data_IF_100917604834
#
_entry.id   IF_100917604834
#
_cell.length_a   1.000
_cell.length_b   1.000
_cell.length_c   1.000
_cell.angle_alpha   90.00
_cell.angle_beta   90.00
_cell.angle_gamma   90.00
#
_symmetry.space_group_name_H-M   'P 1'
#
loop_
_entity.id
_entity.type
_entity.pdbx_description
1 polymer ?
#
# COMPACT_ATOMS: atom_id res chain seq x y z
N UNK A 1 -78.38 -11.33 -53.65
CA UNK A 1 -79.41 -12.20 -52.22
C UNK A 1 -78.41 -12.48 -50.75
N UNK A 2 -78.93 -11.53 -49.95
CA UNK A 2 -78.19 -11.89 -48.61
C UNK A 2 -79.40 -11.34 -48.10
N UNK A 3 -80.01 -12.72 -46.73
CA UNK A 3 -80.83 -12.16 -46.11
C UNK A 3 -79.86 -12.04 -44.76
N UNK A 4 -81.05 -11.04 -44.04
CA UNK A 4 -80.15 -10.60 -42.64
C UNK A 4 -81.37 -11.76 -41.70
N UNK A 5 -81.37 -11.05 -40.05
CA UNK A 5 -80.64 -10.74 -39.13
C UNK A 5 -80.93 -12.21 -37.77
N UNK A 6 -79.96 -12.27 -36.85
CA UNK A 6 -80.66 -11.54 -35.61
C UNK A 6 -79.59 -12.15 -34.43
N UNK A 7 -79.73 -12.09 -32.84
CA UNK A 7 -78.76 -11.56 -32.10
C UNK A 7 -78.56 -11.98 -30.81
N UNK A 8 -77.64 -12.01 -30.33
CA UNK A 8 -76.78 -12.05 -28.52
C UNK A 8 -77.47 -13.14 -27.53
N UNK A 9 -75.84 -12.83 -27.21
CA UNK A 9 -76.35 -13.80 -25.70
C UNK A 9 -76.60 -14.96 -25.17
N UNK A 10 -75.36 -15.75 -24.31
CA UNK A 10 -75.25 -16.00 -23.09
C UNK A 10 -73.95 -15.95 -22.64
N UNK A 11 -73.73 -15.60 -21.93
CA UNK A 11 -73.44 -16.04 -20.91
C UNK A 11 -71.85 -16.47 -20.16
N UNK A 12 -70.95 -15.60 -19.44
CA UNK A 12 -71.04 -15.47 -18.13
C UNK A 12 -70.48 -16.57 -17.29
N UNK A 13 -68.85 -16.41 -17.68
CA UNK A 13 -67.45 -17.08 -16.94
C UNK A 13 -67.46 -16.40 -16.48
N UNK A 14 -66.63 -17.18 -14.61
CA UNK A 14 -66.55 -16.14 -13.53
C UNK A 14 -64.79 -15.49 -14.38
N UNK A 15 -64.25 -14.39 -14.08
CA UNK A 15 -62.83 -13.85 -13.85
C UNK A 15 -61.83 -15.16 -12.67
N UNK A 16 -61.31 -16.14 -13.96
CA UNK A 16 -59.93 -16.60 -13.28
C UNK A 16 -59.23 -15.93 -13.05
N UNK A 17 -59.16 -15.04 -12.71
CA UNK A 17 -57.76 -14.62 -11.38
C UNK A 17 -57.15 -15.42 -10.24
N UNK A 18 -56.03 -15.51 -10.27
CA UNK A 18 -54.51 -15.00 -11.13
C UNK A 18 -53.15 -16.42 -10.71
N UNK A 19 -53.34 -17.23 -12.47
CA UNK A 19 -52.08 -17.91 -12.36
C UNK A 19 -50.99 -17.36 -11.92
N UNK A 20 -50.75 -17.60 -10.45
CA UNK A 20 -49.29 -17.16 -9.90
C UNK A 20 -47.87 -17.49 -11.00
N UNK A 21 -47.69 -16.66 -11.12
CA UNK A 21 -46.22 -16.52 -11.88
C UNK A 21 -45.22 -16.92 -11.39
N UNK A 22 -45.18 -17.34 -10.58
CA UNK A 22 -44.28 -17.88 -9.20
C UNK A 22 -42.92 -18.86 -9.72
N UNK A 23 -43.21 -19.89 -10.77
CA UNK A 23 -42.16 -20.49 -11.00
C UNK A 23 -40.72 -19.62 -12.14
N UNK A 24 -41.90 -19.23 -13.10
CA UNK A 24 -40.34 -18.38 -13.64
C UNK A 24 -39.54 -16.69 -12.72
N UNK A 25 -40.54 -16.57 -12.03
CA UNK A 25 -39.75 -15.23 -10.97
C UNK A 25 -38.75 -16.33 -9.94
N UNK A 26 -39.12 -17.32 -9.19
CA UNK A 26 -38.38 -18.33 -8.29
C UNK A 26 -36.98 -18.41 -9.26
N UNK A 27 -36.97 -19.31 -10.09
CA UNK A 27 -35.67 -19.45 -11.26
C UNK A 27 -35.02 -18.91 -11.70
N UNK A 28 -35.93 -17.32 -11.69
CA UNK A 28 -34.93 -16.09 -12.25
C UNK A 28 -33.89 -15.79 -10.99
N UNK A 29 -34.99 -15.72 -10.17
CA UNK A 29 -33.81 -15.25 -8.70
C UNK A 29 -32.80 -16.01 -8.47
N UNK A 30 -33.02 -17.48 -8.12
CA UNK A 30 -32.14 -18.99 -8.47
C UNK A 30 -30.75 -18.61 -9.33
N UNK A 31 -31.47 -18.06 -10.50
CA UNK A 31 -30.19 -18.34 -11.46
C UNK A 31 -29.46 -16.73 -11.26
N UNK A 32 -30.25 -15.87 -11.00
CA UNK A 32 -29.53 -14.50 -10.98
C UNK A 32 -28.55 -14.98 -9.24
N UNK A 33 -29.02 -15.01 -8.13
CA UNK A 33 -28.21 -15.18 -7.10
C UNK A 33 -27.47 -16.14 -7.16
N UNK A 34 -27.51 -17.55 -7.71
CA UNK A 34 -26.43 -17.98 -8.30
C UNK A 34 -25.02 -17.76 -9.33
N UNK A 35 -25.67 -16.68 -9.90
CA UNK A 35 -24.60 -15.88 -10.62
C UNK A 35 -23.96 -14.89 -9.75
N UNK A 36 -24.52 -14.25 -9.08
CA UNK A 36 -24.09 -13.35 -7.91
C UNK A 36 -22.86 -13.88 -7.53
N UNK A 37 -23.50 -15.03 -6.74
CA UNK A 37 -22.44 -15.78 -5.49
C UNK A 37 -20.65 -16.25 -6.63
N UNK A 38 -21.42 -16.83 -7.70
CA UNK A 38 -20.14 -17.29 -8.39
C UNK A 38 -19.57 -16.36 -8.91
N UNK A 39 -19.49 -15.12 -9.40
CA UNK A 39 -18.98 -14.13 -9.69
C UNK A 39 -18.52 -13.43 -7.95
N UNK A 40 -19.09 -13.65 -7.00
CA UNK A 40 -18.18 -13.10 -5.76
C UNK A 40 -17.13 -14.37 -5.48
N UNK A 41 -17.50 -15.35 -5.04
CA UNK A 41 -16.39 -17.19 -4.80
C UNK A 41 -15.35 -16.49 -6.42
N UNK A 42 -15.48 -16.23 -7.52
CA UNK A 42 -14.61 -16.08 -8.52
C UNK A 42 -13.78 -14.59 -8.31
N UNK A 43 -14.68 -13.52 -7.95
CA UNK A 43 -13.83 -12.42 -7.53
C UNK A 43 -13.09 -12.50 -6.42
N UNK A 44 -13.10 -13.43 -5.11
CA UNK A 44 -12.36 -13.85 -3.95
C UNK A 44 -11.19 -14.20 -4.56
N UNK A 45 -11.35 -15.86 -5.13
CA UNK A 45 -10.41 -15.81 -5.78
C UNK A 45 -9.61 -15.25 -6.70
N UNK A 46 -9.93 -15.00 -7.64
CA UNK A 46 -9.31 -14.66 -8.57
C UNK A 46 -8.31 -12.88 -7.43
N UNK A 47 -9.50 -12.64 -6.54
CA UNK A 47 -7.93 -11.37 -5.56
C UNK A 47 -6.84 -11.94 -5.04
N UNK A 48 -7.46 -13.06 -4.40
CA UNK A 48 -6.31 -14.05 -3.42
C UNK A 48 -5.22 -14.49 -4.69
N UNK A 49 -5.68 -15.11 -6.00
CA UNK A 49 -4.52 -15.36 -6.47
C UNK A 49 -3.46 -14.10 -7.19
N UNK A 50 -4.20 -13.03 -7.07
CA UNK A 50 -3.26 -12.02 -7.56
C UNK A 50 -2.70 -11.53 -6.67
N UNK A 51 -3.44 -10.98 -5.06
CA UNK A 51 -2.51 -10.78 -3.88
C UNK A 51 -1.20 -11.61 -3.85
N UNK A 52 -1.33 -13.41 -4.26
CA UNK A 52 -0.18 -13.94 -4.11
C UNK A 52 1.09 -13.76 -5.43
N UNK A 53 0.27 -14.06 -6.20
CA UNK A 53 1.06 -13.93 -7.67
C UNK A 53 1.62 -12.21 -7.44
N UNK A 54 1.09 -10.96 -7.02
CA UNK A 54 1.63 -10.10 -6.69
C UNK A 54 2.79 -10.23 -5.46
N UNK A 55 2.49 -10.48 -4.19
CA UNK A 55 3.59 -11.14 -3.24
C UNK A 55 4.60 -11.64 -3.57
N UNK A 56 4.42 -12.41 -4.44
CA UNK A 56 5.69 -13.52 -4.81
C UNK A 56 6.60 -12.61 -5.81
N UNK A 57 5.57 -11.64 -6.84
CA UNK A 57 6.68 -11.25 -7.98
C UNK A 57 7.35 -9.96 -7.16
N UNK A 58 6.75 -9.48 -6.21
CA UNK A 58 7.63 -8.26 -5.08
C UNK A 58 7.98 -9.02 -3.77
N UNK A 59 8.37 -10.64 -3.77
CA UNK A 59 8.97 -10.82 -2.48
C UNK A 59 10.56 -10.43 -2.41
N UNK A 60 11.17 -10.35 -4.21
CA UNK A 60 12.27 -10.09 -4.38
C UNK A 60 12.77 -8.25 -4.94
N UNK A 61 11.41 -7.35 -4.39
CA UNK A 61 12.05 -6.11 -4.18
C UNK A 61 11.85 -5.72 -2.86
N UNK A 62 13.62 -5.96 -2.82
CA UNK A 62 14.36 -4.95 -1.59
C UNK A 62 14.09 -3.51 -1.28
N UNK A 63 14.19 -3.97 -0.48
CA UNK A 63 13.53 -2.19 0.15
C UNK A 63 15.11 -2.02 0.76
N UNK A 64 15.66 -0.31 0.37
CA UNK A 64 16.41 0.08 1.13
C UNK A 64 15.93 0.45 2.66
N UNK A 65 15.18 0.40 3.18
CA UNK A 65 14.46 0.68 4.37
C UNK A 65 15.45 -1.01 5.54
N UNK A 66 15.19 -2.19 4.65
CA UNK A 66 15.79 -2.84 5.35
C UNK A 66 17.43 -3.24 5.81
N UNK A 67 18.06 -2.18 4.68
CA UNK A 67 19.13 -1.90 5.09
C UNK A 67 19.79 -1.53 6.70
N UNK A 68 18.94 -0.74 6.87
CA UNK A 68 19.07 0.66 7.95
C UNK A 68 18.76 0.50 9.22
N UNK A 69 19.29 -0.07 10.46
CA UNK A 69 19.17 0.05 11.43
C UNK A 69 19.44 1.10 11.95
N UNK A 70 18.60 1.80 13.24
CA UNK A 70 18.93 2.86 14.34
C UNK A 70 19.40 1.82 15.45
N UNK A 71 20.39 1.95 15.66
CA UNK A 71 20.73 0.88 17.03
C UNK A 71 20.95 2.12 17.74
N UNK A 72 21.00 2.97 17.91
CA UNK A 72 20.72 4.08 19.41
C UNK A 72 20.37 5.33 19.15
N UNK A 73 19.44 5.14 20.43
CA UNK A 73 18.47 6.81 20.37
C UNK A 73 18.92 7.43 21.64
N UNK A 74 19.73 8.31 21.90
CA UNK A 74 19.75 8.96 23.22
C UNK A 74 20.00 10.93 23.19
N UNK A 75 19.36 11.28 24.21
CA UNK A 75 19.62 12.96 24.91
C UNK A 75 21.23 12.72 24.80
N UNK A 76 21.79 13.73 24.44
CA UNK A 76 23.15 14.40 24.45
C UNK A 76 22.78 15.27 25.94
N UNK A 77 24.14 15.01 26.89
CA UNK A 77 23.82 15.94 27.99
C UNK A 77 24.05 17.35 28.48
N UNK A 78 25.05 17.67 26.95
CA UNK A 78 25.52 18.90 26.97
C UNK A 78 24.32 19.97 26.37
N UNK A 79 24.12 19.69 24.82
CA UNK A 79 23.12 20.07 24.00
C UNK A 79 21.46 19.87 24.42
N UNK A 80 21.36 18.58 25.22
CA UNK A 80 19.60 18.80 25.40
C UNK A 80 19.27 17.62 24.14
N UNK A 81 19.87 17.94 22.78
CA UNK A 81 19.71 17.25 21.75
C UNK A 81 19.75 15.72 21.34
N UNK A 82 18.70 15.31 20.37
CA UNK A 82 18.78 13.69 20.70
C UNK A 82 20.11 13.46 19.41
N UNK A 83 20.40 12.16 19.34
CA UNK A 83 21.49 11.63 19.03
C UNK A 83 21.23 10.54 18.57
N UNK A 84 21.24 10.03 17.28
CA UNK A 84 20.60 8.66 16.40
C UNK A 84 21.81 8.23 16.13
N UNK A 85 22.03 6.84 16.65
CA UNK A 85 23.27 5.59 16.10
C UNK A 85 22.58 5.24 14.85
N UNK A 86 23.45 5.21 13.62
CA UNK A 86 22.70 4.76 12.03
C UNK A 86 23.55 3.76 12.08
N UNK A 87 23.08 2.35 11.77
CA UNK A 87 24.18 1.63 10.78
C UNK A 87 23.34 1.26 9.41
N UNK A 88 24.04 1.34 8.51
CA UNK A 88 23.52 0.76 7.04
C UNK A 88 24.48 -0.15 6.60
N UNK A 89 23.92 -1.38 6.63
CA UNK A 89 24.75 -2.41 5.48
C UNK A 89 24.17 -2.60 4.33
N UNK A 90 24.95 -2.30 3.82
CA UNK A 90 24.55 -2.35 2.31
C UNK A 90 23.99 -3.70 1.45
N UNK A 91 22.77 -4.43 1.21
CA UNK A 91 23.07 -5.32 0.56
C UNK A 91 22.33 -4.97 -0.92
N UNK A 92 22.50 -4.25 -0.69
CA UNK A 92 22.28 -3.58 -2.86
C UNK A 92 23.35 -4.91 -3.99
N UNK A 93 22.58 -4.74 -5.06
CA UNK A 93 23.41 -5.55 -5.65
C UNK A 93 24.67 -4.86 -6.60
N UNK A 94 24.48 -3.16 -5.70
CA UNK A 94 25.33 -2.27 -6.43
C UNK A 94 25.82 -1.48 -5.65
N UNK A 95 27.01 -1.07 -5.79
CA UNK A 95 27.21 0.30 -5.34
C UNK A 95 26.43 1.69 -5.19
N UNK A 96 26.24 2.24 -4.03
CA UNK A 96 25.39 3.54 -4.34
C UNK A 96 25.25 4.44 -3.49
N UNK A 97 24.53 5.28 -3.32
CA UNK A 97 24.11 6.29 -2.01
C UNK A 97 22.61 5.76 -1.22
N UNK A 98 23.09 5.61 0.26
CA UNK A 98 21.74 5.76 0.78
C UNK A 98 21.42 6.96 1.37
N UNK A 99 20.23 7.53 1.16
CA UNK A 99 19.72 8.71 1.91
C UNK A 99 18.02 8.32 2.73
N UNK A 100 18.56 8.72 4.06
CA UNK A 100 17.90 7.75 5.12
C UNK A 100 17.48 9.56 6.13
N UNK A 101 16.18 9.54 5.73
CA UNK A 101 15.17 10.31 6.58
C UNK A 101 15.02 9.90 7.78
N UNK A 102 15.49 10.81 8.78
CA UNK A 102 15.38 10.53 10.36
C UNK A 102 14.38 11.43 10.50
N UNK A 103 13.35 11.18 11.74
CA UNK A 103 12.53 11.80 12.51
C UNK A 103 13.57 11.40 14.31
N UNK A 104 12.79 12.53 14.87
CA UNK A 104 13.35 12.59 15.90
C UNK A 104 11.93 12.94 16.75
N UNK A 105 11.79 12.45 18.02
CA UNK A 105 10.58 12.60 18.83
C UNK A 105 10.98 12.98 20.18
N UNK A 106 10.12 14.05 20.92
CA UNK A 106 10.21 13.91 22.38
C UNK A 106 9.33 13.03 23.07
N UNK A 107 9.24 11.83 23.72
CA UNK A 107 8.24 11.11 24.09
C UNK A 107 7.22 11.95 25.59
N UNK A 108 8.55 12.51 26.30
CA UNK A 108 7.24 13.60 27.07
C UNK A 108 6.82 14.35 26.40
N UNK A 109 6.99 15.16 25.79
CA UNK A 109 5.74 16.08 24.45
C UNK A 109 4.34 15.61 24.32
N UNK A 110 3.86 13.99 24.52
CA UNK A 110 3.05 12.97 24.12
C UNK A 110 2.86 12.79 22.70
N UNK A 111 2.06 12.41 22.49
CA UNK A 111 1.88 12.27 20.83
C UNK A 111 1.02 13.26 20.36
N UNK A 112 1.29 13.58 18.80
CA UNK A 112 1.11 14.79 18.33
C UNK A 112 2.12 15.53 17.33
N UNK A 113 2.14 16.75 16.93
CA UNK A 113 2.91 17.18 16.21
C UNK A 113 4.08 17.84 17.14
N UNK A 114 4.10 18.46 18.36
CA UNK A 114 4.51 19.00 19.43
C UNK A 114 5.41 18.42 19.89
N UNK A 115 4.74 16.67 19.57
CA UNK A 115 5.85 15.58 20.15
C UNK A 115 7.38 15.03 18.98
N UNK A 116 7.45 16.31 17.91
CA UNK A 116 8.57 16.16 16.77
C UNK A 116 9.55 16.97 17.32
N UNK A 117 10.45 16.60 17.91
CA UNK A 117 11.71 17.14 17.90
C UNK A 117 12.50 17.46 16.84
N UNK A 118 11.98 16.91 15.13
CA UNK A 118 12.28 16.90 14.07
C UNK A 118 13.14 16.52 13.30
N UNK A 119 12.81 16.68 12.33
CA UNK A 119 13.63 15.30 11.04
C UNK A 119 15.39 16.13 10.59
N UNK A 120 16.17 15.04 10.38
CA UNK A 120 17.54 15.13 10.04
C UNK A 120 17.65 14.48 8.68
N UNK A 121 18.25 14.25 7.81
CA UNK A 121 18.77 14.02 6.43
C UNK A 121 20.32 13.15 6.74
N UNK A 122 20.39 12.09 6.90
CA UNK A 122 21.66 11.40 6.30
C UNK A 122 22.17 10.45 5.07
N UNK A 123 23.28 11.56 4.33
CA UNK A 123 23.45 10.79 3.46
C UNK A 123 24.82 10.17 3.26
N UNK A 124 24.63 9.03 2.64
CA UNK A 124 26.14 8.08 3.07
C UNK A 124 26.55 7.53 1.51
N UNK A 125 27.06 8.32 0.91
CA UNK A 125 27.61 8.24 -0.78
C UNK A 125 28.70 7.05 -0.86
N UNK A 126 28.54 6.33 -1.99
CA UNK A 126 29.00 5.21 -2.76
C UNK A 126 29.63 4.12 -2.11
N UNK A 127 28.48 3.50 -1.00
CA UNK A 127 28.46 2.79 -0.14
C UNK A 127 28.80 1.57 -0.81
N UNK A 128 29.94 0.40 -0.80
CA UNK A 128 29.96 -0.77 -1.70
C UNK A 128 28.93 -2.05 -0.99
N UNK A 129 28.80 -2.81 -1.67
CA UNK A 129 28.00 -4.24 -1.86
C UNK A 129 28.83 -4.51 -0.71
N UNK A 130 27.77 -4.82 0.30
CA UNK A 130 27.84 -6.09 1.26
C UNK A 130 29.11 -4.98 2.52
N UNK A 131 29.39 -3.55 2.24
CA UNK A 131 29.80 -2.61 2.97
C UNK A 131 28.85 -2.06 4.02
N UNK A 132 28.70 -2.25 5.65
CA UNK A 132 29.14 -1.63 6.64
C UNK A 132 29.30 -0.15 7.25
N UNK A 133 28.33 0.72 7.53
CA UNK A 133 28.95 1.66 8.11
C UNK A 133 27.67 2.38 8.89
N UNK A 134 28.40 2.78 9.85
CA UNK A 134 27.93 3.52 11.40
C UNK A 134 27.99 5.14 11.21
N UNK A 135 27.20 6.04 11.30
CA UNK A 135 27.13 7.05 11.16
C UNK A 135 26.11 7.81 12.64
N UNK A 136 26.51 9.41 13.41
CA UNK A 136 25.85 9.61 14.36
C UNK A 136 25.35 10.97 13.77
N UNK A 137 24.07 11.07 13.84
CA UNK A 137 22.92 11.95 13.82
C UNK A 137 22.38 12.73 14.72
N UNK A 138 22.61 14.63 14.39
CA UNK A 138 22.14 15.24 15.59
C UNK A 138 20.65 15.45 15.41
N UNK A 139 19.92 15.58 15.88
CA UNK A 139 18.52 16.00 15.90
C UNK A 139 18.83 17.98 16.07
N UNK A 140 17.81 18.65 15.32
CA UNK A 140 17.84 19.82 15.29
C UNK A 140 17.71 20.68 16.52
N UNK A 141 16.51 20.13 16.99
CA UNK A 141 15.60 20.50 18.25
C UNK A 141 16.17 20.26 20.04
N UNK A 142 16.37 20.38 21.17
CA UNK A 142 16.27 19.92 22.12
C UNK A 142 14.82 19.65 23.12
N UNK A 143 15.03 18.36 23.18
CA UNK A 143 14.72 17.69 24.19
C UNK A 143 13.90 18.12 25.43
N UNK A 144 13.05 17.32 25.81
CA UNK A 144 12.84 17.39 27.47
C UNK A 144 12.89 16.06 28.12
N UNK A 145 12.55 14.84 27.58
CA UNK A 145 12.33 13.39 27.74
C UNK A 145 13.48 12.98 27.18
N UNK A 146 13.44 11.73 27.45
CA UNK A 146 13.78 10.70 26.28
C UNK A 146 13.67 10.66 24.96
N UNK A 147 14.55 10.61 24.16
CA UNK A 147 14.44 10.83 22.88
C UNK A 147 13.37 9.52 22.40
N UNK A 148 12.97 9.30 21.19
CA UNK A 148 12.93 8.46 19.82
C UNK A 148 12.86 8.75 18.28
N UNK A 149 14.11 7.63 17.89
CA UNK A 149 14.80 8.18 16.81
C UNK A 149 14.33 7.06 15.69
N UNK A 150 13.32 7.79 14.82
CA UNK A 150 13.03 6.52 13.29
C UNK A 150 13.53 6.93 12.42
N UNK A 151 13.94 6.21 11.52
CA UNK A 151 13.94 6.04 10.05
C UNK A 151 12.62 5.94 9.39
N UNK A 152 12.20 7.51 9.02
CA UNK A 152 11.06 7.41 8.52
C UNK A 152 10.64 6.62 6.54
N UNK A 153 11.85 7.51 5.99
CA UNK A 153 12.08 6.93 4.70
C UNK A 153 13.65 6.55 4.45
N UNK A 154 13.60 5.81 3.69
CA UNK A 154 15.30 5.14 3.25
C UNK A 154 15.31 5.38 1.37
N UNK A 155 15.95 5.69 0.90
CA UNK A 155 16.28 5.90 -0.60
C UNK A 155 18.06 5.07 -0.84
N UNK A 156 17.47 4.67 -1.78
CA UNK A 156 19.01 4.02 -2.54
C UNK A 156 18.92 4.66 -4.19
N UNK A 157 19.76 5.20 -4.14
CA UNK A 157 20.84 5.59 -5.96
C UNK A 157 21.76 4.67 -5.95
N UNK A 158 21.83 3.95 -6.88
CA UNK A 158 23.38 3.39 -7.62
C UNK A 158 23.95 4.38 -7.83
N UNK A 159 25.68 4.36 -7.99
CA UNK A 159 26.46 5.31 -8.52
C UNK A 159 27.14 4.77 -10.06
N UNK A 160 26.07 3.32 -10.54
CA UNK A 160 26.71 3.03 -11.42
C UNK A 160 26.14 4.28 -12.86
N UNK A 161 27.31 4.70 -13.55
CA UNK A 161 27.24 5.98 -14.18
C UNK A 161 25.96 5.99 -15.55
N UNK A 162 25.17 6.87 -15.31
CA UNK A 162 24.28 6.59 -16.53
C UNK A 162 25.18 7.02 -17.88
N UNK A 163 25.02 5.67 -18.55
CA UNK A 163 25.59 5.95 -19.76
C UNK A 163 24.61 5.97 -20.37
N UNK A 164 24.46 7.79 -20.95
CA UNK A 164 23.74 8.24 -21.71
C UNK A 164 24.38 7.79 -22.82
N UNK A 165 23.44 6.92 -23.60
CA UNK A 165 23.73 6.28 -25.16
C UNK A 165 22.64 7.67 -25.74
N UNK A 166 24.44 8.31 -26.18
CA UNK A 166 23.88 9.65 -27.50
C UNK A 166 23.47 9.03 -28.38
N UNK A 167 22.10 9.63 -28.74
CA UNK A 167 21.86 9.37 -30.21
C UNK A 167 22.88 9.45 -31.11
N UNK A 168 23.57 8.67 -31.86
CA UNK A 168 24.00 9.45 -33.16
C UNK A 168 23.29 9.57 -34.14
N UNK A 169 23.49 11.02 -34.60
CA UNK A 169 22.56 11.28 -35.38
C UNK A 169 23.04 11.33 -36.82
N UNK A 170 22.15 10.82 -37.90
CA UNK A 170 22.49 10.36 -39.01
C UNK A 170 23.19 10.98 -39.68
#
# INVERSE_FOLDING_TARGET
MRYPPYPKTSEGGPPLFPGRRMGGMTVVLITVGGLIALAAVGGLVGLIVFAHAYGEVHADMRYPYDDVTVISCRMDEETRRPVAGVRITSEAARRGTYTVHLVFRDRAAGTGKDAAAGKRTLVVEDLAVGATVSERVVGPTTVLGPPECKAEDVTFQSTAGATTVSPSSP
#
